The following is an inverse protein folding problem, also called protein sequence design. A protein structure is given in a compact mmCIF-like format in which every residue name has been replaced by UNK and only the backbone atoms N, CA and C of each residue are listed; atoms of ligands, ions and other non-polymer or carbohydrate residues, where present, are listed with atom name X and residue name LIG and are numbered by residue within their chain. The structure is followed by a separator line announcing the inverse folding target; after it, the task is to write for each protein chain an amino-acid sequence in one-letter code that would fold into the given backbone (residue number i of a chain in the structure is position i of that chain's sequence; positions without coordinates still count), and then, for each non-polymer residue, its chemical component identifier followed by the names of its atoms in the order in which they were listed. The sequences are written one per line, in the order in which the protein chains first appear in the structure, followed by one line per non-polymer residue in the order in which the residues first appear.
data_IF_423999188395
#
_entry.id   IF_423999188395
#
_cell.length_a   1.000
_cell.length_b   1.000
_cell.length_c   1.000
_cell.angle_alpha   90.00
_cell.angle_beta   90.00
_cell.angle_gamma   90.00
#
_symmetry.space_group_name_H-M   'P 1'
#
loop_
_entity.id
_entity.type
_entity.pdbx_description
1 polymer ?
#
# COMPACT_ATOMS: atom_id res chain seq x y z
N UNK A 1 -17.71 4.72 -48.29
CA UNK A 1 -19.25 4.59 -47.45
C UNK A 1 -18.53 3.74 -46.32
N UNK A 2 -18.50 2.55 -46.54
CA UNK A 2 -18.27 1.50 -45.85
C UNK A 2 -17.31 1.96 -44.66
N UNK A 3 -15.82 2.59 -45.03
CA UNK A 3 -14.37 2.90 -44.19
C UNK A 3 -15.49 3.68 -43.27
N UNK A 4 -16.30 4.35 -43.25
CA UNK A 4 -16.65 5.68 -42.13
C UNK A 4 -17.34 4.50 -40.42
N UNK A 5 -17.85 3.31 -41.18
CA UNK A 5 -18.23 2.52 -40.43
C UNK A 5 -16.55 2.00 -39.01
N UNK A 6 -15.68 1.74 -40.05
CA UNK A 6 -14.59 1.26 -39.08
C UNK A 6 -13.54 2.04 -38.43
N UNK A 7 -13.98 3.25 -38.97
CA UNK A 7 -13.32 4.27 -38.22
C UNK A 7 -14.03 4.32 -37.07
N UNK A 8 -15.12 4.28 -36.76
CA UNK A 8 -16.52 4.64 -35.77
C UNK A 8 -16.06 3.64 -34.52
N UNK A 9 -15.70 2.23 -34.96
CA UNK A 9 -15.41 1.62 -33.73
C UNK A 9 -14.14 1.59 -32.96
N UNK A 10 -13.19 2.03 -33.35
CA UNK A 10 -11.88 2.03 -33.41
C UNK A 10 -11.54 3.52 -32.00
N UNK A 11 -12.28 4.52 -32.21
CA UNK A 11 -12.01 5.65 -31.04
C UNK A 11 -12.75 5.12 -29.73
N UNK A 12 -13.66 4.00 -29.79
CA UNK A 12 -14.15 3.89 -28.53
C UNK A 12 -13.37 3.03 -27.47
N UNK A 13 -12.71 2.61 -27.93
CA UNK A 13 -11.64 1.45 -27.30
C UNK A 13 -10.59 2.29 -27.37
N UNK A 14 -10.11 3.56 -27.52
CA UNK A 14 -9.06 3.90 -27.73
C UNK A 14 -9.54 5.26 -26.27
N UNK A 15 -10.54 5.50 -26.81
CA UNK A 15 -11.40 6.11 -25.35
C UNK A 15 -11.08 5.78 -23.86
N UNK A 16 -11.56 4.65 -23.87
CA UNK A 16 -11.25 3.98 -22.75
C UNK A 16 -10.16 3.95 -22.45
N UNK A 17 -9.25 3.41 -22.62
CA UNK A 17 -7.72 2.92 -22.56
C UNK A 17 -7.50 4.14 -21.89
N UNK A 18 -7.36 5.41 -22.30
CA UNK A 18 -7.12 6.65 -22.02
C UNK A 18 -7.94 6.91 -20.94
N UNK A 19 -9.13 6.88 -20.74
CA UNK A 19 -9.42 7.36 -19.45
C UNK A 19 -8.77 6.61 -17.99
N UNK A 20 -8.74 5.18 -18.13
CA UNK A 20 -8.20 4.55 -17.74
C UNK A 20 -6.64 4.84 -17.41
N UNK A 21 -5.93 5.42 -18.47
CA UNK A 21 -4.54 5.66 -18.08
C UNK A 21 -4.56 7.02 -17.33
N UNK A 22 -5.48 8.40 -17.41
CA UNK A 22 -5.28 9.22 -17.08
C UNK A 22 -5.97 9.23 -15.59
N UNK A 23 -6.87 8.12 -15.29
CA UNK A 23 -7.01 7.94 -13.75
C UNK A 23 -6.14 7.40 -12.73
N UNK A 24 -5.04 6.54 -13.28
CA UNK A 24 -4.02 6.20 -12.97
C UNK A 24 -3.04 7.04 -12.64
N UNK A 25 -2.96 7.93 -13.76
CA UNK A 25 -1.93 9.16 -13.76
C UNK A 25 -2.29 10.69 -12.23
N UNK A 26 -3.93 10.23 -12.35
CA UNK A 26 -3.97 11.17 -11.18
C UNK A 26 -3.66 10.62 -10.26
N UNK A 27 -4.11 9.62 -10.02
CA UNK A 27 -3.96 9.04 -8.26
C UNK A 27 -1.95 9.02 -8.05
N UNK A 28 -1.38 8.75 -9.20
CA UNK A 28 0.18 8.52 -8.73
C UNK A 28 0.14 9.94 -8.48
N UNK A 29 -0.27 11.42 -9.06
CA UNK A 29 0.31 12.57 -8.78
C UNK A 29 -0.45 12.85 -7.46
N UNK A 30 -1.02 12.38 -7.15
CA UNK A 30 -1.46 12.61 -5.90
C UNK A 30 -0.87 12.37 -4.63
N UNK A 31 -0.10 10.86 -4.82
CA UNK A 31 0.73 10.08 -4.19
C UNK A 31 2.01 10.29 -4.35
N UNK A 32 2.20 11.23 -4.65
CA UNK A 32 4.08 11.79 -4.96
C UNK A 32 4.97 11.53 -4.05
N UNK A 33 4.60 11.42 -3.01
CA UNK A 33 5.54 10.73 -2.07
C UNK A 33 5.50 9.30 -1.66
N UNK A 34 4.93 8.40 -2.37
CA UNK A 34 4.54 6.86 -2.03
C UNK A 34 5.69 6.54 -2.75
N UNK A 35 5.96 5.53 -2.40
CA UNK A 35 6.69 4.62 -2.85
C UNK A 35 6.16 3.32 -3.81
N UNK A 36 6.36 3.39 -5.38
CA UNK A 36 5.78 2.08 -6.40
C UNK A 36 6.49 1.62 -6.46
N UNK A 37 6.45 -0.25 -5.88
CA UNK A 37 7.12 -1.25 -6.52
C UNK A 37 6.93 -1.67 -8.01
N UNK A 38 5.68 -1.36 -8.42
CA UNK A 38 5.55 -2.13 -9.43
C UNK A 38 4.24 -3.34 -9.54
N UNK A 39 4.59 -3.47 -8.05
CA UNK A 39 3.36 -4.89 -7.47
C UNK A 39 2.23 -4.32 -6.70
N UNK A 40 0.75 -4.21 -6.99
CA UNK A 40 -0.25 -3.70 -6.64
C UNK A 40 -0.41 -3.74 -5.49
N UNK A 41 -0.07 -5.71 -5.31
CA UNK A 41 -0.70 -6.19 -4.33
C UNK A 41 0.25 -5.70 -2.56
N UNK A 42 1.52 -5.93 -3.33
CA UNK A 42 2.39 -4.84 -2.66
C UNK A 42 2.38 -3.71 -1.84
N UNK A 43 2.42 -3.10 -2.83
CA UNK A 43 2.26 -1.34 -2.69
C UNK A 43 1.02 -1.33 -1.83
N UNK A 44 -0.14 -1.62 -1.88
CA UNK A 44 -1.25 -1.78 -0.88
C UNK A 44 -1.10 -2.39 0.36
N UNK A 45 -0.10 -3.34 0.48
CA UNK A 45 -0.15 -3.78 1.64
C UNK A 45 0.39 -3.05 2.88
N UNK A 46 1.51 -2.02 1.84
CA UNK A 46 2.33 -1.29 2.42
C UNK A 46 1.90 -0.90 3.07
N UNK A 47 0.80 -0.15 2.51
CA UNK A 47 0.01 1.25 2.96
C UNK A 47 -0.37 0.80 4.22
N UNK A 48 -1.17 -0.15 4.11
CA UNK A 48 -1.24 -0.53 5.64
C UNK A 48 -0.77 -0.67 6.52
N UNK A 49 0.45 -1.26 6.56
CA UNK A 49 1.28 -1.26 7.96
C UNK A 49 2.13 -0.23 7.92
N UNK A 50 2.40 0.91 7.36
CA UNK A 50 2.56 2.02 7.24
C UNK A 50 1.43 3.20 8.13
N UNK A 51 0.25 2.89 7.73
CA UNK A 51 -0.73 3.23 8.28
C UNK A 51 -0.92 2.53 10.13
N UNK A 52 -0.25 1.28 10.60
CA UNK A 52 -0.24 1.15 11.79
C UNK A 52 0.83 1.26 12.30
N UNK A 53 1.92 1.72 11.72
CA UNK A 53 2.81 2.55 12.44
C UNK A 53 2.57 3.55 13.55
N UNK A 54 1.48 4.26 12.98
CA UNK A 54 1.01 5.11 14.34
C UNK A 54 0.20 4.97 15.47
N UNK A 55 -0.22 3.37 15.37
CA UNK A 55 -0.74 2.69 16.50
C UNK A 55 -2.27 2.11 16.14
N UNK A 56 -2.98 1.73 16.96
CA UNK A 56 -3.88 0.83 16.34
C UNK A 56 -4.77 1.83 15.78
N UNK A 57 -5.58 0.72 14.89
CA UNK A 57 -6.64 1.49 13.45
C UNK A 57 -7.61 0.22 13.72
N UNK A 58 -8.99 1.02 13.45
CA UNK A 58 -9.93 0.14 12.73
C UNK A 58 -9.56 0.39 11.17
N UNK A 59 -10.36 -0.70 11.20
CA UNK A 59 -10.91 -1.24 9.71
C UNK A 59 -11.13 0.37 8.61
N UNK A 60 -12.21 0.94 8.87
CA UNK A 60 -12.25 2.45 9.09
C UNK A 60 -11.30 3.28 8.76
N UNK A 61 -10.54 3.43 9.78
CA UNK A 61 -9.76 4.19 10.34
C UNK A 61 -8.62 3.54 9.06
N UNK A 62 -8.37 2.86 8.72
CA UNK A 62 -7.61 1.42 7.65
C UNK A 62 -7.78 2.80 6.59
N UNK A 63 -9.24 2.47 6.17
CA UNK A 63 -9.57 2.98 4.79
C UNK A 63 -9.11 4.74 4.27
N UNK A 64 -9.52 5.10 5.35
CA UNK A 64 -9.38 6.46 5.34
C UNK A 64 -8.16 6.59 5.33
N UNK A 65 -6.90 6.36 5.72
CA UNK A 65 -5.37 6.22 5.91
C UNK A 65 -4.75 6.11 4.49
N UNK A 66 -4.94 4.41 4.43
CA UNK A 66 -4.67 4.41 2.90
C UNK A 66 -5.37 4.79 1.57
N UNK A 67 -6.82 5.55 1.89
CA UNK A 67 -7.55 5.42 0.69
C UNK A 67 -8.07 4.65 -0.35
N UNK A 68 -7.89 3.32 0.33
CA UNK A 68 -8.12 1.80 -0.43
C UNK A 68 -9.56 1.59 -0.24
N UNK A 69 -9.77 0.68 -1.36
CA UNK A 69 -11.53 0.26 -0.85
C UNK A 69 -11.81 -0.59 0.53
N UNK A 70 -12.82 -0.32 0.83
CA UNK A 70 -13.06 -1.24 2.28
C UNK A 70 -12.85 -2.94 1.75
N UNK A 71 -13.20 -3.04 0.82
CA UNK A 71 -13.18 -4.77 0.57
C UNK A 71 -11.33 -5.07 0.69
N UNK A 72 -10.90 -4.53 0.29
CA UNK A 72 -9.44 -4.76 -0.45
C UNK A 72 -8.92 -4.31 0.94
N UNK A 73 -9.06 -3.34 1.87
CA UNK A 73 -8.63 -3.16 2.83
C UNK A 73 -8.66 -4.46 3.97
N UNK A 74 -9.67 -4.57 3.65
CA UNK A 74 -10.45 -5.44 5.12
C UNK A 74 -9.60 -7.13 4.57
N UNK A 75 -9.83 -7.69 3.21
CA UNK A 75 -8.86 -8.72 2.83
C UNK A 75 -7.74 -8.19 2.80
N UNK A 76 -6.53 -7.61 2.77
CA UNK A 76 -5.50 -7.39 3.18
C UNK A 76 -4.82 -7.88 4.42
N UNK A 77 -5.77 -7.00 5.46
CA UNK A 77 -5.50 -6.92 6.81
C UNK A 77 -5.41 -8.75 6.85
N UNK A 78 -6.73 -9.25 7.04
CA UNK A 78 -7.38 -10.64 7.05
C UNK A 78 -5.86 -11.50 6.83
N UNK A 79 -5.46 -11.24 5.69
CA UNK A 79 -4.10 -12.32 5.29
C UNK A 79 -2.88 -11.74 5.71
N UNK A 80 -3.07 -10.54 6.20
CA UNK A 80 -1.71 -10.04 7.22
C UNK A 80 -1.99 -10.44 8.83
N UNK A 81 -2.95 -10.60 8.82
CA UNK A 81 -3.20 -11.38 10.10
C UNK A 81 -3.29 -12.59 9.91
N UNK A 82 -3.33 -13.65 8.75
CA UNK A 82 -3.05 -14.67 8.91
C UNK A 82 -1.69 -14.91 9.48
N UNK A 83 -0.52 -14.43 8.63
CA UNK A 83 0.91 -14.25 8.41
C UNK A 83 1.57 -13.56 9.58
N UNK A 84 1.00 -13.11 10.76
CA UNK A 84 0.95 -12.53 12.08
C UNK A 84 2.12 -11.09 11.84
N UNK A 85 1.58 -10.36 10.69
CA UNK A 85 2.14 -9.49 10.41
C UNK A 85 1.37 -8.38 11.17
N UNK A 86 -0.03 -8.84 11.32
CA UNK A 86 -0.86 -8.26 12.07
C UNK A 86 -1.76 -8.57 13.12
N UNK A 87 -1.82 -8.15 13.94
CA UNK A 87 -2.77 -8.87 15.33
C UNK A 87 -3.54 -7.70 15.31
N UNK A 88 -4.67 -7.97 16.16
CA UNK A 88 -6.39 -7.41 16.86
C UNK A 88 -5.44 -7.10 18.27
N UNK A 89 -6.65 -6.54 18.77
CA UNK A 89 -5.80 -5.68 19.92
C UNK A 89 -6.95 -6.31 21.05
N UNK A 90 -7.31 -5.57 22.05
CA UNK A 90 -8.16 -5.88 22.91
C UNK A 90 -9.92 -5.68 22.52
N UNK A 91 -9.79 -4.07 21.73
CA UNK A 91 -10.75 -3.86 21.13
C UNK A 91 -11.59 -4.09 19.90
N UNK A 92 -10.16 -4.70 19.45
CA UNK A 92 -10.41 -5.34 18.21
C UNK A 92 -10.15 -4.98 16.90
N UNK A 93 -8.90 -3.78 17.46
CA UNK A 93 -8.44 -3.14 16.55
C UNK A 93 -7.11 -3.59 15.97
N UNK A 94 -6.66 -2.99 14.69
CA UNK A 94 -5.69 -3.57 13.85
C UNK A 94 -4.38 -3.47 14.37
N UNK A 95 -3.17 -3.61 15.01
CA UNK A 95 -2.07 -3.29 14.99
C UNK A 95 -0.50 -4.04 15.03
N UNK A 96 -0.03 -3.84 14.78
CA UNK A 96 1.42 -4.34 14.24
C UNK A 96 1.64 -6.02 14.84
N UNK A 97 2.31 -6.46 14.08
CA UNK A 97 2.41 -8.30 14.35
C UNK A 97 3.66 -8.44 15.24
N UNK A 98 3.63 -9.98 16.09
CA UNK A 98 4.51 -10.68 16.41
C UNK A 98 5.47 -10.84 15.14
N UNK A 99 5.25 -11.14 13.82
CA UNK A 99 5.96 -11.38 13.06
C UNK A 99 7.42 -10.38 12.64
N UNK A 100 7.10 -9.69 12.79
CA UNK A 100 8.24 -8.55 12.63
C UNK A 100 8.77 -8.38 13.57
N UNK A 101 9.21 -8.44 14.70
CA UNK A 101 10.07 -8.88 15.71
C UNK A 101 10.75 -9.85 15.38
N UNK A 102 10.40 -11.35 14.66
CA UNK A 102 10.70 -12.36 14.32
C UNK A 102 11.52 -11.68 13.51
N UNK A 103 11.16 -11.27 12.40
CA UNK A 103 12.03 -10.64 11.38
C UNK A 103 13.09 -10.03 11.37
N UNK A 104 13.23 -8.97 12.02
CA UNK A 104 13.93 -8.11 12.87
C UNK A 104 15.02 -8.91 13.52
N UNK A 105 14.63 -9.81 14.06
CA UNK A 105 15.78 -10.78 14.93
C UNK A 105 16.74 -11.45 14.21
N UNK A 106 15.81 -12.19 12.85
CA UNK A 106 17.02 -12.74 11.81
C UNK A 106 17.18 -12.15 10.92
N UNK A 107 17.38 -10.58 10.90
CA UNK A 107 17.89 -9.94 9.79
C UNK A 107 19.03 -9.05 10.77
N UNK A 108 19.34 -9.32 12.02
CA UNK A 108 20.16 -9.01 12.63
C UNK A 108 20.08 -7.48 13.01
N UNK A 109 19.77 -7.59 14.09
CA UNK A 109 19.75 -5.90 14.80
C UNK A 109 20.87 -5.09 14.21
N UNK A 110 22.30 -5.23 14.53
CA UNK A 110 23.64 -4.59 14.35
C UNK A 110 23.78 -4.47 12.43
N UNK A 111 23.07 -5.08 12.37
CA UNK A 111 23.29 -4.86 10.41
C UNK A 111 21.96 -4.04 10.47
N UNK A 112 21.02 -3.70 10.59
CA UNK A 112 20.03 -3.09 10.78
C UNK A 112 20.20 -1.56 10.68
N UNK A 113 20.78 -1.98 12.42
CA UNK A 113 21.43 -0.36 12.70
C UNK A 113 22.62 0.28 11.99
N UNK A 114 23.47 -1.08 11.36
CA UNK A 114 24.33 0.03 10.91
C UNK A 114 24.15 0.61 9.48
N UNK A 115 23.17 -0.11 8.76
CA UNK A 115 22.78 0.33 7.40
C UNK A 115 21.77 1.44 7.89
N UNK A 116 21.75 1.36 8.61
CA UNK A 116 20.37 3.09 9.42
C UNK A 116 20.84 4.16 9.82
N UNK A 117 22.81 3.79 10.35
CA UNK A 117 23.14 4.79 11.19
C UNK A 117 23.40 6.17 10.12
N UNK A 118 24.27 6.16 8.88
CA UNK A 118 23.79 7.64 8.61
C UNK A 118 22.34 8.35 8.38
N UNK A 119 21.71 7.59 8.38
CA UNK A 119 20.31 8.49 8.54
C UNK A 119 19.96 8.82 10.17
N UNK A 120 20.19 7.82 10.96
CA UNK A 120 20.38 8.23 12.26
C UNK A 120 20.88 9.16 12.77
N UNK A 121 22.44 9.57 12.16
CA UNK A 121 23.18 10.46 12.58
C UNK A 121 22.67 11.75 12.15
N UNK A 122 22.05 12.00 11.08
CA UNK A 122 21.43 13.14 10.66
C UNK A 122 20.27 13.58 11.31
N UNK A 123 19.49 12.54 11.63
CA UNK A 123 18.39 13.12 12.29
C UNK A 123 19.12 13.66 14.08
N UNK A 124 19.75 13.11 14.36
CA UNK A 124 20.63 13.39 16.02
C UNK A 124 21.13 14.62 15.97
N UNK A 125 21.50 15.03 14.56
CA UNK A 125 21.97 16.14 14.20
C UNK A 125 21.62 17.32 14.13
#
# INVERSE_FOLDING_TARGET
MTSSNTSTAMPESQSNETELQAENHRTMSSQSNEIHSGVGVLDKTVKILDALESGPATLGQLVSSTGLARPTAHRLAIALERHRFVLRDQHGRFVLGSRFAELAAAAGEDRLLTAAAPILQTLLD
#
